data_IF_176668360980
#
_entry.id   IF_176668360980
#
_cell.length_a   1.000
_cell.length_b   1.000
_cell.length_c   1.000
_cell.angle_alpha   90.00
_cell.angle_beta   90.00
_cell.angle_gamma   90.00
#
_symmetry.space_group_name_H-M   'P 1'
#
loop_
_entity.id
_entity.type
_entity.pdbx_description
1 polymer ?
#
# COMPACT_ATOMS: atom_id res chain seq x y z
N UNK A 1 -34.01 22.19 7.42
CA UNK A 1 -33.71 21.17 6.58
C UNK A 1 -34.06 20.18 6.88
N UNK A 2 -34.31 19.51 6.03
CA UNK A 2 -35.23 18.16 6.15
C UNK A 2 -34.32 16.64 6.64
N UNK A 3 -34.77 15.44 7.63
CA UNK A 3 -33.81 14.89 7.80
C UNK A 3 -33.45 13.68 7.11
N UNK A 4 -34.46 13.92 5.65
CA UNK A 4 -34.06 12.52 4.19
C UNK A 4 -32.70 12.93 3.47
N UNK A 5 -32.47 14.09 3.69
CA UNK A 5 -31.19 14.82 3.10
C UNK A 5 -30.09 14.22 3.84
N UNK A 6 -29.86 13.74 5.11
CA UNK A 6 -28.47 13.39 5.59
C UNK A 6 -28.58 11.98 5.21
N UNK A 7 -29.65 10.88 4.81
CA UNK A 7 -29.53 9.57 4.21
C UNK A 7 -28.82 9.54 3.21
N UNK A 8 -29.08 10.15 1.86
CA UNK A 8 -29.00 10.12 0.66
C UNK A 8 -27.30 10.07 0.42
N UNK A 9 -26.15 10.54 1.00
CA UNK A 9 -24.79 10.79 0.93
C UNK A 9 -24.50 8.98 1.16
N UNK A 10 -24.84 8.70 2.45
CA UNK A 10 -24.81 6.92 3.34
C UNK A 10 -25.21 6.13 2.01
N UNK A 11 -26.74 6.08 1.70
CA UNK A 11 -27.19 5.51 0.75
C UNK A 11 -25.94 5.02 -0.72
N UNK A 12 -25.83 6.51 -0.71
CA UNK A 12 -24.87 6.77 -2.17
C UNK A 12 -23.68 6.12 -2.25
N UNK A 13 -22.82 6.09 -0.93
CA UNK A 13 -21.32 5.14 -0.81
C UNK A 13 -21.54 4.10 -0.44
N UNK A 14 -22.74 3.39 0.34
CA UNK A 14 -22.61 2.23 0.36
C UNK A 14 -23.31 1.62 -0.92
N UNK A 15 -24.03 2.25 -2.19
CA UNK A 15 -24.72 1.70 -3.27
C UNK A 15 -23.01 1.61 -4.17
N UNK A 16 -22.42 2.76 -3.90
CA UNK A 16 -20.99 2.91 -4.85
C UNK A 16 -20.33 1.64 -4.24
N UNK A 17 -19.71 2.05 -3.26
CA UNK A 17 -19.36 0.74 -2.57
C UNK A 17 -19.56 -0.51 -2.97
N UNK A 18 -21.03 -1.21 -2.72
CA UNK A 18 -21.10 -2.09 -3.55
C UNK A 18 -21.01 -2.62 -4.98
N UNK A 19 -21.40 -1.22 -5.97
CA UNK A 19 -20.77 -1.53 -7.15
C UNK A 19 -19.23 -1.65 -7.68
N UNK A 20 -18.62 -1.28 -6.92
CA UNK A 20 -16.85 -1.42 -7.25
C UNK A 20 -16.31 -2.63 -6.50
N UNK A 21 -16.99 -3.76 -5.66
CA UNK A 21 -16.83 -4.71 -5.75
C UNK A 21 -16.67 -5.47 -6.68
N UNK A 22 -17.86 -5.15 -7.74
CA UNK A 22 -18.03 -6.20 -8.74
C UNK A 22 -16.77 -6.65 -10.08
N UNK A 23 -16.85 -7.60 -10.02
CA UNK A 23 -15.55 -7.90 -11.44
C UNK A 23 -15.36 -7.10 -12.47
N UNK A 24 -16.57 -6.57 -12.97
CA UNK A 24 -16.30 -5.86 -14.05
C UNK A 24 -15.78 -3.92 -14.07
N UNK A 25 -15.43 -3.55 -12.65
CA UNK A 25 -14.45 -2.49 -12.24
C UNK A 25 -12.82 -3.08 -11.86
N UNK A 26 -12.67 -4.02 -12.14
CA UNK A 26 -11.48 -4.73 -11.68
C UNK A 26 -10.07 -4.04 -12.77
N UNK A 27 -11.00 -4.33 -13.83
CA UNK A 27 -9.90 -3.22 -15.14
C UNK A 27 -9.65 -1.91 -14.86
N UNK A 28 -10.31 -1.17 -14.19
CA UNK A 28 -10.19 0.35 -13.67
C UNK A 28 -9.40 0.20 -12.26
N UNK A 29 -10.17 -0.85 -11.67
CA UNK A 29 -8.82 -0.64 -10.09
C UNK A 29 -7.40 -1.03 -10.62
N UNK A 30 -7.37 -1.82 -11.32
CA UNK A 30 -6.02 -2.68 -11.96
C UNK A 30 -5.02 -1.85 -11.36
N UNK A 31 -5.08 -0.99 -12.48
CA UNK A 31 -3.76 0.56 -12.27
C UNK A 31 -3.03 0.92 -10.85
N UNK A 32 -4.47 1.35 -10.16
CA UNK A 32 -4.32 1.47 -9.20
C UNK A 32 -4.01 0.87 -7.64
N UNK A 33 -4.64 -0.62 -7.82
CA UNK A 33 -3.91 -1.79 -7.06
C UNK A 33 -2.24 -2.05 -7.22
N UNK A 34 -1.70 -2.06 -8.31
CA UNK A 34 -0.39 -2.32 -9.40
C UNK A 34 0.07 -0.71 -8.44
N UNK A 35 -0.16 0.03 -8.26
CA UNK A 35 0.30 1.43 -7.61
C UNK A 35 0.37 1.70 -6.54
N UNK A 36 -0.70 0.77 -6.08
CA UNK A 36 -0.75 0.90 -4.42
C UNK A 36 0.26 -0.66 -3.70
N UNK A 37 0.41 -1.83 -4.83
CA UNK A 37 1.37 -2.70 -4.36
C UNK A 37 2.56 -1.58 -4.37
N UNK A 38 3.43 -1.18 -5.43
CA UNK A 38 4.41 -0.25 -6.13
C UNK A 38 4.86 0.98 -4.51
N UNK A 39 3.90 1.64 -3.88
CA UNK A 39 3.93 2.06 -3.08
C UNK A 39 4.22 1.47 -1.60
N UNK A 40 3.74 0.12 -1.63
CA UNK A 40 3.92 -0.50 0.10
C UNK A 40 5.48 -1.52 -0.04
N UNK A 41 5.43 -1.98 -1.71
CA UNK A 41 7.09 -2.42 -1.73
C UNK A 41 7.97 -1.38 -1.29
N UNK A 42 7.69 0.06 -2.24
CA UNK A 42 8.60 0.67 -2.05
C UNK A 42 8.68 1.19 -0.67
N UNK A 43 7.63 1.01 0.32
CA UNK A 43 8.22 1.52 1.60
C UNK A 43 8.56 0.97 2.42
N UNK A 44 9.05 -0.63 2.26
CA UNK A 44 9.99 -1.46 2.50
C UNK A 44 11.11 -0.93 2.05
N UNK A 45 11.45 -0.92 0.97
CA UNK A 45 12.48 -0.49 0.14
C UNK A 45 13.19 0.88 1.07
N UNK A 46 12.34 2.06 1.12
CA UNK A 46 12.71 2.83 2.04
C UNK A 46 12.91 3.29 3.44
N UNK A 47 12.32 2.13 3.95
CA UNK A 47 12.60 1.90 5.62
C UNK A 47 14.08 1.02 5.25
N UNK A 48 14.44 0.36 4.62
CA UNK A 48 15.80 -0.53 4.81
C UNK A 48 17.06 0.58 4.17
N UNK A 49 16.61 1.15 3.85
CA UNK A 49 17.75 2.85 3.45
C UNK A 49 17.95 3.66 4.35
N UNK A 50 16.92 3.57 5.26
CA UNK A 50 16.83 4.92 6.24
C UNK A 50 17.74 4.13 7.62
N UNK A 51 17.56 2.65 7.46
CA UNK A 51 18.19 1.91 8.83
C UNK A 51 19.76 1.55 8.42
N UNK A 52 20.08 2.20 7.18
CA UNK A 52 21.87 1.92 6.59
C UNK A 52 21.69 0.34 5.89
N UNK A 53 20.57 0.09 5.88
CA UNK A 53 20.31 -1.12 4.64
C UNK A 53 20.59 -0.71 3.33
N UNK A 54 20.41 -2.09 2.60
CA UNK A 54 20.31 -1.96 1.09
C UNK A 54 18.96 -2.17 0.50
N UNK A 55 18.26 -1.52 -0.35
CA UNK A 55 17.41 -1.72 -0.94
C UNK A 55 17.76 -1.89 -2.44
N UNK A 56 17.42 -3.53 -3.10
CA UNK A 56 18.72 -3.84 -4.23
C UNK A 56 17.48 -3.80 -5.27
N UNK A 57 15.84 -4.22 -5.27
CA UNK A 57 14.75 -4.28 -6.35
C UNK A 57 13.41 -4.65 -5.77
N UNK A 58 12.70 -4.13 -6.33
CA UNK A 58 11.43 -4.76 -6.11
C UNK A 58 11.05 -5.27 -7.62
N UNK A 59 9.72 -6.19 -7.44
CA UNK A 59 8.77 -6.90 -8.19
C UNK A 59 7.36 -6.23 -7.53
N UNK A 60 6.81 -6.32 -8.96
CA UNK A 60 5.13 -6.06 -9.24
C UNK A 60 4.73 -7.61 -10.04
N UNK A 61 3.86 -8.02 -9.56
CA UNK A 61 3.47 -9.07 -10.09
C UNK A 61 1.93 -9.28 -10.81
N UNK A 62 1.73 -9.84 -12.06
CA UNK A 62 0.51 -9.59 -12.33
C UNK A 62 -0.89 -9.66 -11.71
N UNK A 63 -0.97 -10.57 -10.73
CA UNK A 63 -1.64 -10.63 -9.81
C UNK A 63 -2.10 -9.42 -8.84
N UNK A 64 -1.34 -8.70 -8.89
CA UNK A 64 -1.34 -7.42 -7.68
C UNK A 64 -0.35 -7.84 -6.50
N UNK A 65 -0.03 -8.67 -6.22
CA UNK A 65 1.34 -8.99 -5.33
C UNK A 65 2.68 -8.03 -5.69
N UNK A 66 3.56 -8.14 -4.96
CA UNK A 66 4.80 -7.64 -4.93
C UNK A 66 5.88 -7.89 -3.61
N UNK A 67 7.38 -8.03 -4.33
CA UNK A 67 8.34 -7.91 -3.30
C UNK A 67 9.19 -7.09 -3.90
N UNK A 68 9.39 -6.41 -2.35
CA UNK A 68 10.74 -5.30 -1.87
C UNK A 68 11.96 -6.76 -1.74
N UNK A 69 13.14 -6.87 -2.35
CA UNK A 69 14.43 -7.35 -1.99
C UNK A 69 15.32 -6.41 -1.31
N UNK A 70 15.21 -6.33 0.31
CA UNK A 70 16.00 -5.59 1.18
C UNK A 70 17.25 -6.60 1.72
N UNK A 71 18.22 -5.85 2.19
CA UNK A 71 19.07 -6.26 2.80
C UNK A 71 19.21 -5.19 4.06
N UNK A 72 19.45 -6.04 5.10
CA UNK A 72 19.49 -4.86 6.57
C UNK A 72 20.37 -5.68 7.43
N UNK A 73 21.25 -6.57 6.98
CA UNK A 73 22.33 -7.40 7.98
C UNK A 73 23.55 -6.30 8.66
N UNK A 74 23.58 -5.20 7.61
CA UNK A 74 24.62 -4.11 8.15
C UNK A 74 23.66 -3.25 8.59
N UNK A 75 22.53 -2.87 8.91
CA UNK A 75 21.74 -1.80 9.40
C UNK A 75 22.29 -0.86 10.72
N UNK A 76 22.27 0.24 11.15
CA UNK A 76 22.27 1.09 12.37
C UNK A 76 21.51 0.35 13.75
N UNK A 77 20.72 -0.83 13.52
CA UNK A 77 20.32 -1.29 14.26
C UNK A 77 20.64 -2.67 14.68
N UNK A 78 20.17 -3.62 15.13
CA UNK A 78 19.93 -4.98 15.33
C UNK A 78 19.26 -5.49 14.61
N UNK A 79 19.73 -6.45 13.64
CA UNK A 79 19.21 -6.96 12.76
C UNK A 79 17.78 -7.28 12.64
N UNK A 80 17.14 -7.94 14.25
CA UNK A 80 15.77 -8.24 14.11
C UNK A 80 14.60 -6.86 14.82
N UNK A 81 15.30 -5.97 14.92
CA UNK A 81 14.91 -4.75 14.66
C UNK A 81 14.47 -3.89 13.67
N UNK A 82 15.64 -3.83 12.83
CA UNK A 82 15.41 -3.17 11.50
C UNK A 82 14.62 -4.45 10.38
N UNK A 83 14.96 -5.37 10.87
CA UNK A 83 13.91 -5.94 9.54
C UNK A 83 12.48 -5.93 10.33
N UNK A 84 12.11 -5.62 11.29
CA UNK A 84 10.94 -5.43 11.94
C UNK A 84 9.88 -4.17 11.23
N UNK A 85 11.41 -3.32 11.56
CA UNK A 85 11.01 -1.65 11.25
C UNK A 85 10.38 -1.23 9.64
N UNK A 86 11.53 -2.33 8.78
CA UNK A 86 11.57 -2.47 7.51
C UNK A 86 10.19 -3.18 7.02
N UNK A 87 9.97 -4.20 7.39
CA UNK A 87 8.63 -4.97 7.56
C UNK A 87 7.24 -3.91 7.67
N UNK A 88 7.17 -3.01 8.74
CA UNK A 88 6.27 -2.07 9.10
C UNK A 88 6.04 -1.03 7.90
N UNK A 89 7.59 -0.31 7.03
CA UNK A 89 7.62 0.78 6.21
C UNK A 89 6.69 0.23 5.11
N UNK A 90 6.52 -0.78 4.64
CA UNK A 90 5.51 -1.21 3.68
C UNK A 90 4.09 -0.85 3.60
N UNK A 91 3.40 -0.93 5.42
CA UNK A 91 2.22 -0.13 5.38
C UNK A 91 1.79 1.28 5.08
N UNK A 92 3.32 2.27 5.66
CA UNK A 92 3.84 3.33 5.69
C UNK A 92 3.81 3.87 4.18
N UNK A 93 4.55 3.13 3.62
CA UNK A 93 4.44 3.82 1.98
C UNK A 93 3.32 3.83 1.44
N UNK A 94 2.00 2.65 1.68
CA UNK A 94 1.08 2.95 1.28
C UNK A 94 -0.49 4.00 1.69
N UNK A 95 -0.03 4.01 3.06
CA UNK A 95 -0.98 5.38 3.34
C UNK A 95 -0.33 6.78 2.72
N UNK A 96 1.11 6.89 2.86
CA UNK A 96 1.50 8.43 2.09
C UNK A 96 1.16 8.27 1.07
N UNK A 97 1.48 7.31 0.31
CA UNK A 97 0.75 7.53 -1.01
C UNK A 97 -0.18 7.80 -1.57
N UNK A 98 -1.17 7.22 -0.59
CA UNK A 98 -2.89 7.55 -1.03
C UNK A 98 -2.94 8.50 -0.63
N UNK A 99 -2.23 9.75 -0.22
CA UNK A 99 -2.79 10.59 0.76
C UNK A 99 -2.15 12.17 -0.35
N UNK A 100 -1.64 11.24 -1.67
CA UNK A 100 -1.49 12.73 -2.42
C UNK A 100 -1.85 12.16 -3.53
#
# INVERSE_FOLDING_TARGET
>A
MNKREHFIPFLLTFLIFLIVQMPFFDVVQYPFRLLGTWFHEMGHGIASLLLGGKFVYLEIYKNGGGVAYTDVSNSYLPYRLARAITAAGGLIGTTIGGTI
#
